data_IF_733898747069
#
_entry.id   IF_733898747069
#
_cell.length_a   1.000
_cell.length_b   1.000
_cell.length_c   1.000
_cell.angle_alpha   90.00
_cell.angle_beta   90.00
_cell.angle_gamma   90.00
#
_symmetry.space_group_name_H-M   'P 1'
#
loop_
_entity.id
_entity.type
_entity.pdbx_description
1 polymer ?
2 non-polymer ?
3 non-polymer ?
4 non-polymer ?
5 non-polymer ?
6 water ?
#
# COMPACT_ATOMS: atom_id res chain seq x y z
N UNK A 2 16.37 -18.07 18.54
CA UNK A 2 17.06 -16.96 17.77
C UNK A 2 16.30 -15.64 17.88
N UNK A 3 14.96 -15.68 17.91
CA UNK A 3 14.21 -14.46 18.19
C UNK A 3 14.37 -14.13 19.67
N UNK A 4 14.66 -12.85 19.97
CA UNK A 4 14.61 -12.36 21.33
C UNK A 4 13.66 -11.17 21.36
N UNK A 5 12.86 -11.08 22.44
CA UNK A 5 11.89 -9.99 22.52
C UNK A 5 12.68 -8.70 22.69
N UNK A 6 12.17 -7.61 22.11
CA UNK A 6 12.78 -6.30 22.21
C UNK A 6 12.26 -5.58 23.46
N UNK A 7 13.20 -4.99 24.21
CA UNK A 7 12.87 -4.17 25.36
C UNK A 7 12.80 -2.70 24.92
N UNK A 8 12.44 -1.82 25.86
CA UNK A 8 12.46 -0.38 25.60
C UNK A 8 13.84 0.06 25.14
N UNK A 9 14.90 -0.47 25.76
CA UNK A 9 16.25 -0.01 25.46
C UNK A 9 16.69 -0.53 24.09
N UNK A 10 16.28 -1.76 23.77
CA UNK A 10 16.56 -2.31 22.45
C UNK A 10 15.97 -1.37 21.41
N UNK A 11 14.69 -1.00 21.61
CA UNK A 11 14.00 -0.17 20.63
C UNK A 11 14.67 1.20 20.52
N UNK A 12 15.09 1.78 21.64
CA UNK A 12 15.74 3.08 21.58
C UNK A 12 17.06 2.98 20.82
N UNK A 13 17.84 1.89 21.01
CA UNK A 13 19.09 1.68 20.27
C UNK A 13 18.80 1.58 18.77
N UNK A 14 17.77 0.82 18.41
CA UNK A 14 17.44 0.61 17.01
C UNK A 14 17.00 1.91 16.33
N UNK A 15 16.19 2.70 17.03
CA UNK A 15 15.83 4.04 16.57
C UNK A 15 17.08 4.84 16.20
N UNK A 16 18.03 4.90 17.15
CA UNK A 16 19.25 5.67 17.00
C UNK A 16 20.08 5.19 15.80
N UNK A 17 20.26 3.86 15.72
CA UNK A 17 20.99 3.22 14.63
C UNK A 17 20.36 3.53 13.27
N UNK A 18 19.05 3.43 13.18
CA UNK A 18 18.34 3.68 11.93
C UNK A 18 18.37 5.17 11.57
N UNK A 19 18.30 6.05 12.57
CA UNK A 19 18.40 7.48 12.29
C UNK A 19 19.78 7.76 11.73
N UNK A 20 20.80 7.11 12.30
CA UNK A 20 22.16 7.28 11.85
C UNK A 20 22.33 6.76 10.42
N UNK A 21 21.95 5.50 10.19
CA UNK A 21 22.33 4.84 8.95
C UNK A 21 21.52 5.33 7.75
N UNK A 22 20.30 5.82 8.00
CA UNK A 22 19.45 6.33 6.94
C UNK A 22 19.59 7.85 6.82
N UNK A 23 20.32 8.47 7.74
CA UNK A 23 20.51 9.91 7.78
C UNK A 23 19.14 10.60 7.86
N UNK A 24 18.31 10.15 8.81
CA UNK A 24 16.99 10.72 9.01
C UNK A 24 17.13 12.17 9.49
N UNK A 25 16.45 13.13 8.85
CA UNK A 25 16.53 14.53 9.25
C UNK A 25 15.93 14.76 10.64
N UNK A 26 16.43 15.81 11.30
CA UNK A 26 16.05 16.12 12.68
C UNK A 26 14.54 16.32 12.81
N UNK A 27 13.90 16.88 11.76
CA UNK A 27 12.48 17.16 11.80
C UNK A 27 11.68 15.87 11.93
N UNK A 28 12.12 14.80 11.24
CA UNK A 28 11.40 13.54 11.30
C UNK A 28 11.54 12.88 12.67
N UNK A 29 12.74 12.95 13.25
CA UNK A 29 12.98 12.38 14.57
C UNK A 29 12.01 13.00 15.57
N UNK A 30 11.83 14.33 15.47
CA UNK A 30 10.95 15.09 16.35
C UNK A 30 9.55 14.49 16.26
N UNK A 31 9.11 14.19 15.03
CA UNK A 31 7.79 13.63 14.77
C UNK A 31 7.67 12.18 15.26
N UNK A 32 8.72 11.36 15.08
CA UNK A 32 8.64 9.97 15.50
C UNK A 32 8.49 9.87 17.02
N UNK A 33 9.10 10.84 17.72
CA UNK A 33 9.03 10.91 19.18
C UNK A 33 7.59 11.09 19.64
N UNK A 34 6.77 11.78 18.85
CA UNK A 34 5.37 12.06 19.19
C UNK A 34 4.43 11.05 18.55
N UNK A 35 4.99 9.94 18.03
CA UNK A 35 4.23 8.90 17.37
C UNK A 35 3.51 9.45 16.14
N UNK A 36 4.17 10.40 15.45
CA UNK A 36 3.68 10.90 14.18
C UNK A 36 4.56 10.31 13.08
N UNK A 37 3.93 9.61 12.14
CA UNK A 37 4.65 8.93 11.08
C UNK A 37 4.10 9.36 9.73
N UNK A 38 4.71 10.38 9.08
CA UNK A 38 4.27 10.85 7.77
C UNK A 38 4.24 9.74 6.72
N UNK A 39 3.36 9.92 5.73
CA UNK A 39 3.18 8.97 4.64
C UNK A 39 4.20 9.25 3.54
N UNK A 40 5.49 9.02 3.83
CA UNK A 40 6.51 9.25 2.83
C UNK A 40 7.65 8.25 3.02
N UNK A 41 8.51 8.19 2.01
CA UNK A 41 9.50 7.14 1.91
C UNK A 41 10.50 7.23 3.05
N UNK A 42 10.82 8.46 3.49
CA UNK A 42 11.78 8.61 4.58
C UNK A 42 11.28 7.83 5.80
N UNK A 43 10.01 8.08 6.15
CA UNK A 43 9.38 7.44 7.28
C UNK A 43 9.21 5.94 7.07
N UNK A 44 8.72 5.55 5.89
CA UNK A 44 8.45 4.14 5.63
C UNK A 44 9.72 3.30 5.72
N UNK A 45 10.84 3.80 5.20
CA UNK A 45 12.11 3.08 5.25
C UNK A 45 12.66 3.04 6.67
N UNK A 46 12.37 4.08 7.47
CA UNK A 46 12.72 4.08 8.88
C UNK A 46 12.02 2.92 9.58
N UNK A 47 10.70 2.79 9.40
CA UNK A 47 9.93 1.76 10.08
C UNK A 47 10.44 0.39 9.63
N UNK A 48 10.73 0.23 8.34
CA UNK A 48 11.27 -1.03 7.85
C UNK A 48 12.59 -1.34 8.58
N UNK A 49 13.47 -0.33 8.70
CA UNK A 49 14.76 -0.46 9.34
C UNK A 49 14.60 -0.94 10.76
N UNK A 50 13.67 -0.32 11.50
CA UNK A 50 13.49 -0.64 12.90
C UNK A 50 12.96 -2.07 12.99
N UNK A 51 11.98 -2.41 12.15
CA UNK A 51 11.38 -3.75 12.18
C UNK A 51 12.39 -4.84 11.81
N UNK A 52 13.26 -4.57 10.83
CA UNK A 52 14.36 -5.46 10.47
C UNK A 52 15.18 -5.78 11.73
N UNK A 53 15.54 -4.73 12.47
CA UNK A 53 16.42 -4.88 13.62
C UNK A 53 15.73 -5.64 14.75
N UNK A 54 14.43 -5.43 14.89
CA UNK A 54 13.64 -6.14 15.90
C UNK A 54 13.30 -7.57 15.46
N UNK A 55 13.69 -7.97 14.24
CA UNK A 55 13.39 -9.28 13.68
C UNK A 55 11.87 -9.48 13.57
N UNK A 56 11.16 -8.39 13.22
CA UNK A 56 9.71 -8.45 13.02
C UNK A 56 9.32 -8.36 11.55
N UNK A 57 10.29 -8.08 10.66
CA UNK A 57 10.03 -7.91 9.24
C UNK A 57 11.30 -8.28 8.48
N UNK A 58 11.15 -9.04 7.39
CA UNK A 58 12.21 -9.35 6.45
C UNK A 58 11.84 -8.75 5.10
N UNK A 59 12.83 -8.23 4.37
CA UNK A 59 12.54 -7.48 3.16
C UNK A 59 11.99 -8.39 2.07
N UNK A 60 12.35 -9.69 2.10
CA UNK A 60 11.91 -10.61 1.06
C UNK A 60 10.69 -11.38 1.54
N UNK A 61 10.69 -11.86 2.79
CA UNK A 61 9.62 -12.71 3.30
C UNK A 61 8.44 -11.90 3.84
N UNK A 62 8.72 -10.67 4.29
CA UNK A 62 7.72 -9.80 4.83
C UNK A 62 7.62 -9.92 6.36
N UNK A 63 6.44 -9.59 6.92
CA UNK A 63 6.23 -9.69 8.36
C UNK A 63 6.52 -11.09 8.87
N UNK A 64 7.20 -11.14 10.01
CA UNK A 64 7.64 -12.39 10.60
C UNK A 64 6.67 -12.72 11.72
N UNK A 65 5.65 -13.51 11.37
CA UNK A 65 4.43 -13.55 12.17
C UNK A 65 4.72 -14.20 13.51
N UNK A 66 5.47 -15.30 13.51
CA UNK A 66 5.80 -16.03 14.74
C UNK A 66 6.49 -15.11 15.74
N UNK A 67 7.42 -14.27 15.24
CA UNK A 67 8.21 -13.33 16.03
C UNK A 67 7.31 -12.22 16.57
N UNK A 68 6.41 -11.71 15.73
CA UNK A 68 5.44 -10.71 16.16
C UNK A 68 4.58 -11.25 17.29
N UNK A 69 4.14 -12.52 17.18
CA UNK A 69 3.36 -13.13 18.23
C UNK A 69 4.19 -13.27 19.50
N UNK A 70 5.46 -13.67 19.39
CA UNK A 70 6.31 -13.74 20.57
C UNK A 70 6.42 -12.35 21.22
N UNK A 71 6.58 -11.32 20.39
CA UNK A 71 6.79 -9.96 20.90
C UNK A 71 5.54 -9.46 21.64
N UNK A 72 4.35 -9.79 21.13
CA UNK A 72 3.14 -9.10 21.54
C UNK A 72 2.25 -9.90 22.53
N UNK A 73 2.36 -11.24 22.54
CA UNK A 73 1.25 -12.08 22.99
C UNK A 73 1.42 -12.67 24.40
N UNK A 74 2.63 -12.64 24.98
CA UNK A 74 2.81 -13.34 26.25
C UNK A 74 1.92 -12.69 27.32
N UNK A 75 1.18 -13.55 28.03
CA UNK A 75 0.21 -13.12 29.02
C UNK A 75 -1.18 -12.93 28.40
N UNK A 76 -1.26 -12.99 27.07
CA UNK A 76 -2.51 -12.72 26.37
C UNK A 76 -2.91 -13.98 25.62
N UNK A 77 -3.90 -13.89 24.73
CA UNK A 77 -4.26 -15.06 23.96
C UNK A 77 -3.52 -14.97 22.63
N UNK A 78 -2.52 -15.85 22.46
CA UNK A 78 -1.70 -15.91 21.26
C UNK A 78 -2.57 -16.05 20.01
N UNK A 79 -3.67 -16.80 20.11
CA UNK A 79 -4.54 -16.97 18.96
C UNK A 79 -5.16 -15.65 18.53
N UNK A 80 -5.63 -14.84 19.49
CA UNK A 80 -6.24 -13.55 19.22
C UNK A 80 -5.23 -12.60 18.58
N UNK A 81 -4.04 -12.58 19.18
CA UNK A 81 -2.98 -11.71 18.69
C UNK A 81 -2.57 -12.16 17.28
N UNK A 82 -2.36 -13.47 17.07
CA UNK A 82 -1.97 -13.95 15.75
C UNK A 82 -3.03 -13.57 14.71
N UNK A 83 -4.31 -13.69 15.10
CA UNK A 83 -5.40 -13.39 14.17
C UNK A 83 -5.31 -11.93 13.74
N UNK A 84 -5.09 -11.02 14.69
CA UNK A 84 -5.02 -9.60 14.41
C UNK A 84 -3.81 -9.26 13.55
N UNK A 85 -2.70 -9.95 13.79
CA UNK A 85 -1.49 -9.78 13.00
C UNK A 85 -1.75 -10.23 11.56
N UNK A 86 -2.34 -11.42 11.40
CA UNK A 86 -2.56 -12.00 10.09
C UNK A 86 -3.51 -11.15 9.24
N UNK A 87 -4.41 -10.41 9.89
CA UNK A 87 -5.28 -9.47 9.20
C UNK A 87 -4.45 -8.40 8.50
N UNK A 88 -3.25 -8.10 9.03
CA UNK A 88 -2.42 -7.05 8.50
C UNK A 88 -1.29 -7.58 7.61
N UNK A 89 -1.18 -8.91 7.50
CA UNK A 89 -0.17 -9.53 6.66
C UNK A 89 -0.72 -9.60 5.24
N UNK A 90 0.03 -9.07 4.27
CA UNK A 90 -0.37 -9.10 2.88
C UNK A 90 0.86 -9.41 2.02
N UNK A 91 0.64 -9.46 0.69
CA UNK A 91 1.70 -9.66 -0.28
C UNK A 91 2.45 -8.36 -0.54
N UNK A 92 3.67 -8.48 -1.04
CA UNK A 92 4.46 -7.33 -1.41
C UNK A 92 4.04 -6.85 -2.80
N UNK A 93 2.79 -6.39 -2.95
CA UNK A 93 2.24 -6.24 -4.29
C UNK A 93 2.95 -5.14 -5.07
N UNK A 94 3.43 -4.08 -4.40
CA UNK A 94 4.08 -3.01 -5.15
C UNK A 94 5.60 -3.11 -5.05
N UNK A 95 6.13 -4.31 -4.76
CA UNK A 95 7.55 -4.64 -4.80
C UNK A 95 8.35 -3.52 -4.14
N UNK A 96 8.04 -3.27 -2.86
CA UNK A 96 8.61 -2.18 -2.11
C UNK A 96 8.59 -2.54 -0.63
N UNK A 97 9.76 -2.97 -0.12
CA UNK A 97 9.87 -3.43 1.25
C UNK A 97 9.55 -2.29 2.22
N UNK A 98 9.92 -1.05 1.90
CA UNK A 98 9.57 0.07 2.78
C UNK A 98 8.06 0.24 2.85
N UNK A 99 7.39 0.27 1.69
CA UNK A 99 5.94 0.40 1.65
C UNK A 99 5.29 -0.76 2.40
N UNK A 100 5.81 -1.96 2.17
CA UNK A 100 5.29 -3.19 2.75
C UNK A 100 5.33 -3.14 4.28
N UNK A 101 6.49 -2.82 4.83
CA UNK A 101 6.65 -2.85 6.28
C UNK A 101 5.70 -1.83 6.90
N UNK A 102 5.64 -0.65 6.27
CA UNK A 102 4.86 0.46 6.81
C UNK A 102 3.36 0.16 6.77
N UNK A 103 2.89 -0.45 5.68
CA UNK A 103 1.48 -0.79 5.50
C UNK A 103 1.01 -1.70 6.63
N UNK A 104 1.81 -2.71 6.95
CA UNK A 104 1.49 -3.61 8.04
C UNK A 104 1.43 -2.91 9.40
N UNK A 105 2.43 -2.04 9.66
CA UNK A 105 2.46 -1.23 10.88
C UNK A 105 1.21 -0.37 11.00
N UNK A 106 0.87 0.34 9.93
CA UNK A 106 -0.29 1.23 9.94
C UNK A 106 -1.57 0.43 10.16
N UNK A 107 -1.67 -0.73 9.52
CA UNK A 107 -2.83 -1.61 9.67
C UNK A 107 -2.97 -1.98 11.15
N UNK A 108 -1.88 -2.49 11.73
CA UNK A 108 -1.94 -3.07 13.06
C UNK A 108 -2.19 -1.99 14.13
N UNK A 109 -1.53 -0.82 14.00
CA UNK A 109 -1.56 0.13 15.09
C UNK A 109 -2.90 0.85 15.14
N UNK A 110 -3.72 0.77 14.07
CA UNK A 110 -5.01 1.44 14.08
C UNK A 110 -5.88 0.90 15.22
N UNK A 111 -5.91 -0.43 15.38
CA UNK A 111 -6.80 -1.04 16.35
C UNK A 111 -6.04 -1.68 17.51
N UNK A 112 -4.71 -1.76 17.46
CA UNK A 112 -3.98 -2.51 18.49
C UNK A 112 -2.83 -1.71 19.08
N UNK A 113 -3.00 -0.38 19.20
CA UNK A 113 -1.91 0.44 19.69
C UNK A 113 -1.52 0.05 21.12
N UNK A 114 -2.53 -0.21 21.96
CA UNK A 114 -2.33 -0.60 23.34
C UNK A 114 -1.42 -1.83 23.46
N UNK A 115 -1.66 -2.83 22.61
CA UNK A 115 -0.88 -4.05 22.61
C UNK A 115 0.57 -3.77 22.18
N UNK A 116 0.75 -2.89 21.19
CA UNK A 116 2.08 -2.47 20.76
C UNK A 116 2.83 -1.83 21.93
N UNK A 117 2.21 -0.84 22.59
CA UNK A 117 2.90 -0.13 23.66
C UNK A 117 3.23 -1.07 24.82
N UNK A 118 2.28 -1.95 25.17
CA UNK A 118 2.48 -2.89 26.26
C UNK A 118 3.63 -3.87 25.99
N UNK A 119 3.94 -4.12 24.71
CA UNK A 119 4.97 -5.08 24.34
C UNK A 119 6.38 -4.56 24.67
N UNK A 120 6.53 -3.25 24.75
CA UNK A 120 7.82 -2.61 25.02
C UNK A 120 7.91 -2.30 26.52
N UNK A 121 8.61 -3.19 27.24
CA UNK A 121 8.80 -3.08 28.68
C UNK A 121 10.27 -2.73 28.98
N UNK B 2 -23.34 -4.79 -18.53
CA UNK B 2 -23.34 -3.33 -18.23
C UNK B 2 -21.91 -2.86 -17.93
N UNK B 3 -20.91 -3.76 -18.03
CA UNK B 3 -19.53 -3.29 -18.08
C UNK B 3 -19.13 -3.06 -19.53
N UNK B 4 -18.57 -1.87 -19.79
CA UNK B 4 -18.04 -1.53 -21.09
C UNK B 4 -16.59 -1.07 -20.95
N UNK B 5 -15.79 -1.49 -21.92
CA UNK B 5 -14.39 -1.11 -22.01
C UNK B 5 -14.28 0.41 -22.16
N UNK B 6 -13.23 1.00 -21.58
CA UNK B 6 -12.91 2.42 -21.70
C UNK B 6 -11.87 2.67 -22.81
N UNK B 7 -12.09 3.73 -23.60
CA UNK B 7 -11.10 4.21 -24.59
C UNK B 7 -10.31 5.39 -24.02
N UNK B 8 -9.28 5.86 -24.77
CA UNK B 8 -8.50 7.03 -24.40
C UNK B 8 -9.41 8.25 -24.21
N UNK B 9 -10.44 8.35 -25.07
CA UNK B 9 -11.42 9.41 -24.95
C UNK B 9 -12.18 9.33 -23.63
N UNK B 10 -12.65 8.13 -23.27
CA UNK B 10 -13.40 7.95 -22.03
C UNK B 10 -12.52 8.40 -20.86
N UNK B 11 -11.28 7.92 -20.85
CA UNK B 11 -10.30 8.25 -19.84
C UNK B 11 -10.13 9.78 -19.75
N UNK B 12 -10.02 10.44 -20.90
CA UNK B 12 -9.86 11.88 -20.90
C UNK B 12 -11.04 12.56 -20.21
N UNK B 13 -12.27 12.11 -20.49
CA UNK B 13 -13.43 12.67 -19.82
C UNK B 13 -13.35 12.45 -18.32
N UNK B 14 -12.95 11.24 -17.91
CA UNK B 14 -12.97 10.87 -16.51
C UNK B 14 -11.92 11.69 -15.77
N UNK B 15 -10.79 11.93 -16.42
CA UNK B 15 -9.77 12.83 -15.90
C UNK B 15 -10.40 14.16 -15.51
N UNK B 16 -11.10 14.80 -16.45
CA UNK B 16 -11.62 16.15 -16.27
C UNK B 16 -12.70 16.17 -15.17
N UNK B 17 -13.51 15.12 -15.12
CA UNK B 17 -14.55 14.99 -14.12
C UNK B 17 -13.93 14.85 -12.73
N UNK B 18 -12.88 14.02 -12.60
CA UNK B 18 -12.25 13.76 -11.31
C UNK B 18 -11.50 15.01 -10.83
N UNK B 19 -10.83 15.70 -11.75
CA UNK B 19 -10.13 16.95 -11.42
C UNK B 19 -11.13 17.95 -10.84
N UNK B 20 -12.33 18.00 -11.41
CA UNK B 20 -13.35 18.92 -10.98
C UNK B 20 -13.91 18.49 -9.62
N UNK B 21 -14.27 17.21 -9.50
CA UNK B 21 -14.83 16.67 -8.28
C UNK B 21 -13.90 16.89 -7.08
N UNK B 22 -12.62 16.56 -7.28
CA UNK B 22 -11.65 16.51 -6.19
C UNK B 22 -10.94 17.85 -6.00
N UNK B 23 -11.17 18.77 -6.94
CA UNK B 23 -10.52 20.07 -6.90
C UNK B 23 -9.01 19.86 -6.98
N UNK B 24 -8.58 19.06 -7.96
CA UNK B 24 -7.17 18.72 -8.12
C UNK B 24 -6.45 19.96 -8.63
N UNK B 25 -5.34 20.39 -7.98
CA UNK B 25 -4.58 21.54 -8.47
C UNK B 25 -3.89 21.29 -9.81
N UNK B 26 -3.67 22.40 -10.55
CA UNK B 26 -3.15 22.37 -11.92
C UNK B 26 -1.79 21.69 -12.00
N UNK B 27 -0.92 21.93 -11.00
CA UNK B 27 0.40 21.33 -11.00
C UNK B 27 0.29 19.79 -11.07
N UNK B 28 -0.70 19.20 -10.38
CA UNK B 28 -0.90 17.76 -10.40
C UNK B 28 -1.38 17.30 -11.78
N UNK B 29 -2.32 18.05 -12.36
CA UNK B 29 -2.87 17.68 -13.65
C UNK B 29 -1.74 17.55 -14.66
N UNK B 30 -0.78 18.49 -14.61
CA UNK B 30 0.35 18.51 -15.52
C UNK B 30 1.20 17.23 -15.36
N UNK B 31 1.41 16.79 -14.12
CA UNK B 31 2.17 15.59 -13.83
C UNK B 31 1.46 14.34 -14.35
N UNK B 32 0.13 14.27 -14.13
CA UNK B 32 -0.66 13.11 -14.52
C UNK B 32 -0.59 12.92 -16.03
N UNK B 33 -0.65 14.04 -16.77
CA UNK B 33 -0.56 14.02 -18.22
C UNK B 33 0.73 13.36 -18.69
N UNK B 34 1.78 13.42 -17.87
CA UNK B 34 3.06 12.82 -18.21
C UNK B 34 3.23 11.45 -17.55
N UNK B 35 2.14 10.93 -16.94
CA UNK B 35 2.16 9.64 -16.25
C UNK B 35 3.13 9.67 -15.07
N UNK B 36 3.20 10.85 -14.42
CA UNK B 36 3.87 10.98 -13.14
C UNK B 36 2.81 11.09 -12.06
N UNK B 37 2.92 10.23 -11.03
CA UNK B 37 1.92 10.10 -9.99
C UNK B 37 2.58 10.23 -8.63
N UNK B 38 2.62 11.45 -8.05
CA UNK B 38 3.20 11.64 -6.72
C UNK B 38 2.52 10.74 -5.70
N UNK B 39 3.29 10.31 -4.70
CA UNK B 39 2.76 9.44 -3.66
C UNK B 39 2.14 10.29 -2.56
N UNK B 40 0.94 10.78 -2.83
CA UNK B 40 0.18 11.52 -1.84
C UNK B 40 -1.30 11.25 -2.07
N UNK B 41 -2.09 11.65 -1.09
CA UNK B 41 -3.50 11.33 -1.11
C UNK B 41 -4.18 12.09 -2.25
N UNK B 42 -3.67 13.27 -2.67
CA UNK B 42 -4.26 13.97 -3.81
C UNK B 42 -4.31 13.04 -5.01
N UNK B 43 -3.16 12.43 -5.28
CA UNK B 43 -2.96 11.59 -6.45
C UNK B 43 -3.70 10.27 -6.31
N UNK B 44 -3.60 9.63 -5.14
CA UNK B 44 -4.16 8.31 -4.91
C UNK B 44 -5.70 8.34 -5.01
N UNK B 45 -6.33 9.38 -4.46
CA UNK B 45 -7.78 9.47 -4.54
C UNK B 45 -8.24 9.80 -5.97
N UNK B 46 -7.40 10.55 -6.70
CA UNK B 46 -7.64 10.76 -8.12
C UNK B 46 -7.68 9.43 -8.87
N UNK B 47 -6.67 8.57 -8.64
CA UNK B 47 -6.63 7.28 -9.31
C UNK B 47 -7.85 6.46 -8.91
N UNK B 48 -8.23 6.49 -7.62
CA UNK B 48 -9.43 5.79 -7.21
C UNK B 48 -10.66 6.30 -7.97
N UNK B 49 -10.82 7.63 -8.06
CA UNK B 49 -11.93 8.26 -8.75
C UNK B 49 -12.01 7.75 -10.20
N UNK B 50 -10.87 7.79 -10.92
CA UNK B 50 -10.85 7.38 -12.32
C UNK B 50 -11.23 5.92 -12.45
N UNK B 51 -10.67 5.07 -11.59
CA UNK B 51 -10.97 3.65 -11.62
C UNK B 51 -12.43 3.39 -11.27
N UNK B 52 -12.97 4.17 -10.31
CA UNK B 52 -14.38 4.11 -9.97
C UNK B 52 -15.22 4.34 -11.24
N UNK B 53 -14.89 5.38 -12.01
CA UNK B 53 -15.69 5.77 -13.17
C UNK B 53 -15.58 4.74 -14.31
N UNK B 54 -14.42 4.08 -14.40
CA UNK B 54 -14.18 3.05 -15.39
C UNK B 54 -14.77 1.71 -14.95
N UNK B 55 -15.33 1.65 -13.72
CA UNK B 55 -15.84 0.42 -13.13
C UNK B 55 -14.75 -0.65 -13.03
N UNK B 56 -13.53 -0.23 -12.62
CA UNK B 56 -12.40 -1.14 -12.46
C UNK B 56 -12.06 -1.35 -10.99
N UNK B 57 -12.70 -0.59 -10.11
CA UNK B 57 -12.40 -0.60 -8.69
C UNK B 57 -13.65 -0.19 -7.92
N UNK B 58 -13.97 -0.93 -6.85
CA UNK B 58 -15.04 -0.56 -5.93
C UNK B 58 -14.43 -0.31 -4.56
N UNK B 59 -14.87 0.74 -3.85
CA UNK B 59 -14.22 1.16 -2.63
C UNK B 59 -14.28 0.10 -1.53
N UNK B 60 -15.30 -0.76 -1.54
CA UNK B 60 -15.38 -1.82 -0.54
C UNK B 60 -14.81 -3.12 -1.08
N UNK B 61 -15.18 -3.51 -2.30
CA UNK B 61 -14.80 -4.82 -2.83
C UNK B 61 -13.36 -4.83 -3.36
N UNK B 62 -12.84 -3.64 -3.67
CA UNK B 62 -11.52 -3.51 -4.23
C UNK B 62 -11.53 -3.65 -5.75
N UNK B 63 -10.43 -4.14 -6.37
CA UNK B 63 -10.39 -4.34 -7.81
C UNK B 63 -11.48 -5.27 -8.32
N UNK B 64 -12.10 -4.86 -9.44
CA UNK B 64 -13.13 -5.65 -10.08
C UNK B 64 -12.49 -6.49 -11.17
N UNK B 65 -12.12 -7.72 -10.79
CA UNK B 65 -11.17 -8.50 -11.55
C UNK B 65 -11.75 -8.83 -12.93
N UNK B 66 -13.02 -9.26 -12.99
CA UNK B 66 -13.58 -9.61 -14.30
C UNK B 66 -13.58 -8.39 -15.22
N UNK B 67 -14.00 -7.25 -14.68
CA UNK B 67 -14.06 -6.03 -15.47
C UNK B 67 -12.66 -5.68 -16.00
N UNK B 68 -11.65 -5.80 -15.12
CA UNK B 68 -10.28 -5.54 -15.50
C UNK B 68 -9.86 -6.47 -16.63
N UNK B 69 -10.22 -7.76 -16.54
CA UNK B 69 -9.87 -8.72 -17.57
C UNK B 69 -10.49 -8.28 -18.91
N UNK B 70 -11.77 -7.87 -18.90
CA UNK B 70 -12.43 -7.43 -20.11
C UNK B 70 -11.72 -6.20 -20.68
N UNK B 71 -11.34 -5.27 -19.80
CA UNK B 71 -10.63 -4.07 -20.20
C UNK B 71 -9.30 -4.44 -20.87
N UNK B 72 -8.61 -5.44 -20.33
CA UNK B 72 -7.17 -5.61 -20.56
C UNK B 72 -6.84 -6.70 -21.58
N UNK B 73 -7.76 -7.64 -21.82
CA UNK B 73 -7.40 -8.87 -22.51
C UNK B 73 -7.66 -8.86 -24.02
N UNK B 74 -7.81 -7.68 -24.65
CA UNK B 74 -8.14 -7.67 -26.08
C UNK B 74 -6.93 -8.10 -26.90
N UNK B 75 -7.10 -9.18 -27.68
CA UNK B 75 -6.01 -9.75 -28.45
C UNK B 75 -5.08 -10.66 -27.63
N UNK B 76 -5.48 -10.94 -26.37
CA UNK B 76 -4.70 -11.71 -25.43
C UNK B 76 -5.55 -12.86 -24.90
N UNK B 77 -4.93 -13.72 -24.10
CA UNK B 77 -5.65 -14.80 -23.46
C UNK B 77 -6.24 -14.32 -22.14
N UNK B 78 -7.57 -14.44 -22.00
CA UNK B 78 -8.24 -13.90 -20.82
C UNK B 78 -7.75 -14.55 -19.52
N UNK B 79 -7.45 -15.85 -19.53
CA UNK B 79 -7.02 -16.53 -18.31
C UNK B 79 -5.63 -16.05 -17.91
N UNK B 80 -4.75 -15.83 -18.89
CA UNK B 80 -3.42 -15.31 -18.62
C UNK B 80 -3.52 -13.89 -18.06
N UNK B 81 -4.39 -13.06 -18.63
CA UNK B 81 -4.54 -11.70 -18.16
C UNK B 81 -5.12 -11.75 -16.74
N UNK B 82 -6.09 -12.64 -16.51
CA UNK B 82 -6.68 -12.77 -15.19
C UNK B 82 -5.58 -13.09 -14.17
N UNK B 83 -4.67 -13.99 -14.52
CA UNK B 83 -3.60 -14.39 -13.62
C UNK B 83 -2.71 -13.19 -13.28
N UNK B 84 -2.39 -12.36 -14.27
CA UNK B 84 -1.53 -11.20 -14.06
C UNK B 84 -2.21 -10.17 -13.17
N UNK B 85 -3.50 -9.92 -13.45
CA UNK B 85 -4.31 -9.03 -12.62
C UNK B 85 -4.31 -9.53 -11.17
N UNK B 86 -4.55 -10.83 -10.95
CA UNK B 86 -4.68 -11.36 -9.62
C UNK B 86 -3.40 -11.19 -8.81
N UNK B 87 -2.23 -11.17 -9.47
CA UNK B 87 -0.98 -10.96 -8.75
C UNK B 87 -0.97 -9.61 -8.04
N UNK B 88 -1.75 -8.64 -8.57
CA UNK B 88 -1.82 -7.31 -8.03
C UNK B 88 -3.06 -7.08 -7.14
N UNK B 89 -3.92 -8.09 -7.01
CA UNK B 89 -5.11 -7.95 -6.16
C UNK B 89 -4.71 -8.24 -4.72
N UNK B 90 -4.78 -7.22 -3.87
CA UNK B 90 -4.49 -7.38 -2.45
C UNK B 90 -5.75 -7.04 -1.67
N UNK B 91 -5.78 -7.42 -0.39
CA UNK B 91 -6.87 -6.98 0.47
C UNK B 91 -6.53 -5.57 0.91
N UNK B 92 -7.51 -4.90 1.54
CA UNK B 92 -7.42 -3.49 1.88
C UNK B 92 -6.64 -3.31 3.18
N UNK B 93 -5.33 -3.61 3.11
CA UNK B 93 -4.50 -3.87 4.27
C UNK B 93 -4.56 -2.69 5.23
N UNK B 94 -4.41 -1.46 4.72
CA UNK B 94 -4.37 -0.29 5.59
C UNK B 94 -5.68 0.51 5.55
N UNK B 95 -6.80 -0.16 5.22
CA UNK B 95 -8.14 0.38 5.37
C UNK B 95 -8.25 1.78 4.76
N UNK B 96 -7.93 1.87 3.48
CA UNK B 96 -7.93 3.14 2.78
C UNK B 96 -8.08 2.87 1.29
N UNK B 97 -9.27 3.17 0.77
CA UNK B 97 -9.64 2.80 -0.60
C UNK B 97 -8.74 3.54 -1.60
N UNK B 98 -8.31 4.76 -1.26
CA UNK B 98 -7.44 5.51 -2.14
C UNK B 98 -6.08 4.81 -2.21
N UNK B 99 -5.53 4.41 -1.05
CA UNK B 99 -4.25 3.71 -1.03
C UNK B 99 -4.37 2.43 -1.83
N UNK B 100 -5.47 1.70 -1.59
CA UNK B 100 -5.76 0.43 -2.20
C UNK B 100 -5.75 0.51 -3.72
N UNK B 101 -6.59 1.39 -4.27
CA UNK B 101 -6.69 1.53 -5.72
C UNK B 101 -5.32 1.83 -6.32
N UNK B 102 -4.58 2.72 -5.67
CA UNK B 102 -3.33 3.23 -6.19
C UNK B 102 -2.27 2.13 -6.16
N UNK B 103 -2.26 1.32 -5.10
CA UNK B 103 -1.30 0.23 -4.94
C UNK B 103 -1.48 -0.77 -6.07
N UNK B 104 -2.75 -1.08 -6.40
CA UNK B 104 -3.07 -2.01 -7.47
C UNK B 104 -2.57 -1.50 -8.82
N UNK B 105 -2.82 -0.21 -9.08
CA UNK B 105 -2.35 0.46 -10.27
C UNK B 105 -0.82 0.40 -10.38
N UNK B 106 -0.12 0.79 -9.30
CA UNK B 106 1.35 0.77 -9.32
C UNK B 106 1.88 -0.63 -9.56
N UNK B 107 1.23 -1.63 -8.94
CA UNK B 107 1.63 -3.02 -9.07
C UNK B 107 1.59 -3.43 -10.54
N UNK B 108 0.47 -3.10 -11.21
CA UNK B 108 0.20 -3.59 -12.56
C UNK B 108 0.99 -2.80 -13.60
N UNK B 109 1.23 -1.51 -13.34
CA UNK B 109 1.96 -0.65 -14.24
C UNK B 109 3.42 -1.13 -14.34
N UNK B 110 3.91 -1.79 -13.29
CA UNK B 110 5.28 -2.25 -13.19
C UNK B 110 5.66 -3.15 -14.37
N UNK B 111 4.91 -4.23 -14.57
CA UNK B 111 5.30 -5.22 -15.56
C UNK B 111 4.32 -5.22 -16.73
N UNK B 112 3.17 -4.55 -16.62
CA UNK B 112 2.15 -4.65 -17.64
C UNK B 112 1.75 -3.28 -18.18
N UNK B 113 2.71 -2.34 -18.25
CA UNK B 113 2.42 -1.01 -18.77
C UNK B 113 1.89 -1.07 -20.20
N UNK B 114 2.49 -1.94 -21.02
CA UNK B 114 2.09 -2.12 -22.42
C UNK B 114 0.62 -2.51 -22.52
N UNK B 115 0.21 -3.47 -21.68
CA UNK B 115 -1.15 -3.96 -21.68
C UNK B 115 -2.13 -2.84 -21.30
N UNK B 116 -1.78 -2.03 -20.29
CA UNK B 116 -2.62 -0.90 -19.88
C UNK B 116 -2.79 0.07 -21.06
N UNK B 117 -1.69 0.49 -21.67
CA UNK B 117 -1.77 1.53 -22.70
C UNK B 117 -2.52 1.01 -23.94
N UNK B 118 -2.28 -0.25 -24.32
CA UNK B 118 -2.99 -0.83 -25.44
C UNK B 118 -4.49 -0.95 -25.18
N UNK B 119 -4.92 -1.04 -23.91
CA UNK B 119 -6.32 -1.24 -23.60
C UNK B 119 -7.18 -0.01 -23.93
N UNK B 120 -6.58 1.17 -24.07
CA UNK B 120 -7.35 2.39 -24.31
C UNK B 120 -7.25 2.84 -25.77
N UNK B 121 -6.46 2.13 -26.59
CA UNK B 121 -6.35 2.44 -28.02
C UNK B 121 -7.68 2.15 -28.71
N UNK B 122 -7.95 2.90 -29.79
CA UNK B 122 -9.11 2.67 -30.64
C UNK B 122 -8.97 1.31 -31.34
N UNK B 123 -10.07 0.57 -31.42
CA UNK B 123 -10.08 -0.81 -31.88
C UNK B 123 -10.50 -0.90 -33.35
#
# INVERSE_FOLDING_TARGET
MEFTVSTTEDLQRYRTECVSSLNIPADYVEKFKKWEFPEDDTTMCYIKCVFNKMQLFDDTEGPLVDNLVHQLAHGRDAEEVRTEVLKCVDKNTDNNACHWAFRGFKCFQKNNLSLIKASIKKD
MEFTVSTTEDLQRYRTECVSSLNIPADYVEKFKKWEFPEDDTTMCYIKCVFNKMQLFDDTEGPLVDNLVHQLAHGRDAEEVRTEVLKCVDKNTDNNACHWAFRGFKCFQKNNLSLIKASIKKD
#
